data_IF_163009935185
#
_entry.id   IF_163009935185
#
_cell.length_a   1.000
_cell.length_b   1.000
_cell.length_c   1.000
_cell.angle_alpha   90.00
_cell.angle_beta   90.00
_cell.angle_gamma   90.00
#
_symmetry.space_group_name_H-M   'P 1'
#
loop_
_entity.id
_entity.type
_entity.pdbx_description
1 polymer ?
#
# COMPACT_ATOMS: atom_id res chain seq x y z
N UNK A 1 4.97 -6.45 6.01
CA UNK A 1 4.09 -7.22 5.47
C UNK A 1 3.06 -7.08 4.63
N UNK A 2 3.37 -6.70 3.75
CA UNK A 2 2.73 -6.20 2.44
C UNK A 2 1.99 -6.92 1.39
N UNK A 3 2.81 -8.39 1.15
CA UNK A 3 2.95 -9.10 -0.28
C UNK A 3 1.59 -10.31 0.23
N UNK A 4 1.16 -10.97 1.63
CA UNK A 4 0.82 -11.68 1.35
C UNK A 4 -1.24 -11.44 1.12
N UNK A 5 -1.71 -10.25 1.66
CA UNK A 5 -3.37 -9.90 0.97
C UNK A 5 -3.10 -8.89 0.14
N UNK A 6 -4.66 -9.17 -0.50
CA UNK A 6 -5.16 -8.88 -1.58
C UNK A 6 -6.55 -7.99 -1.24
N UNK A 7 -6.87 -6.79 -1.97
CA UNK A 7 -8.36 -6.16 -1.78
C UNK A 7 -9.28 -7.37 -2.73
N UNK A 8 -10.23 -7.25 -2.31
CA UNK A 8 -11.46 -8.43 -3.34
C UNK A 8 -12.67 -7.02 -2.99
N UNK A 9 -13.32 -6.83 -3.98
CA UNK A 9 -14.61 -6.07 -4.15
C UNK A 9 -16.01 -6.79 -4.05
N UNK A 10 -17.09 -7.54 -2.92
CA UNK A 10 -17.76 -8.35 -2.83
C UNK A 10 -19.16 -7.69 -3.71
N UNK A 11 -19.40 -6.35 -4.02
CA UNK A 11 -20.12 -6.04 -4.80
C UNK A 11 -20.07 -5.98 -5.87
N UNK A 12 -18.69 -6.55 -6.84
CA UNK A 12 -18.70 -6.30 -8.42
C UNK A 12 -17.46 -7.08 -8.86
N UNK A 13 -16.67 -7.83 -7.81
CA UNK A 13 -15.73 -9.15 -7.81
C UNK A 13 -14.05 -8.39 -8.45
N UNK A 14 -14.15 -7.25 -8.52
CA UNK A 14 -13.36 -6.81 -8.58
C UNK A 14 -11.96 -7.01 -7.70
N UNK A 15 -10.66 -7.01 -8.17
CA UNK A 15 -9.38 -7.65 -7.28
C UNK A 15 -8.39 -6.81 -7.69
N UNK A 16 -8.11 -5.98 -8.91
CA UNK A 16 -7.10 -5.63 -9.61
C UNK A 16 -6.39 -3.57 -9.22
N UNK A 17 -8.29 -3.32 -8.95
CA UNK A 17 -7.95 -1.38 -9.09
C UNK A 17 -8.96 -1.13 -8.02
N UNK A 18 -7.56 -0.44 -6.40
CA UNK A 18 -8.20 0.06 -5.66
C UNK A 18 -7.66 1.28 -5.43
N UNK A 19 -8.23 2.40 -4.96
CA UNK A 19 -8.18 3.64 -4.09
C UNK A 19 -7.96 3.75 -2.74
N UNK A 20 -6.56 3.27 -2.12
CA UNK A 20 -5.73 3.02 -1.15
C UNK A 20 -5.53 4.53 -0.76
N UNK A 21 -6.08 4.39 0.84
CA UNK A 21 -5.76 5.79 1.51
C UNK A 21 -4.55 5.13 2.79
N UNK A 22 -3.57 5.78 3.26
CA UNK A 22 -2.82 5.36 4.30
C UNK A 22 -2.61 6.49 4.71
N UNK A 23 -2.11 6.52 6.45
CA UNK A 23 -1.44 7.43 7.25
C UNK A 23 -0.31 6.76 7.93
N UNK A 24 0.86 7.48 7.22
CA UNK A 24 2.28 6.71 7.78
C UNK A 24 2.77 7.88 8.65
N UNK A 25 3.68 7.76 9.59
CA UNK A 25 4.27 7.85 10.68
C UNK A 25 6.01 7.79 10.06
N UNK A 26 6.79 8.39 9.39
CA UNK A 26 8.39 7.97 9.08
C UNK A 26 9.03 8.59 9.49
N UNK A 27 10.49 8.10 10.03
CA UNK A 27 11.51 8.78 10.26
C UNK A 27 12.94 8.23 8.77
N UNK A 28 13.38 9.10 8.44
CA UNK A 28 13.81 9.42 7.22
C UNK A 28 15.46 10.12 7.70
N UNK A 29 16.32 9.53 8.02
CA UNK A 29 17.94 9.86 7.85
C UNK A 29 18.71 10.36 5.98
N UNK A 30 18.35 11.67 6.02
CA UNK A 30 19.04 12.98 5.16
C UNK A 30 20.17 12.91 5.21
N UNK A 31 20.81 12.72 4.49
CA UNK A 31 22.34 13.23 3.93
C UNK A 31 22.27 14.35 2.80
N UNK A 32 23.35 14.90 3.64
CA UNK A 32 22.82 16.43 2.42
C UNK A 32 24.66 16.85 1.94
N UNK A 33 24.97 16.72 0.92
CA UNK A 33 26.12 17.34 0.39
C UNK A 33 26.36 18.94 0.10
N UNK A 34 27.54 19.25 0.68
CA UNK A 34 28.00 20.73 0.64
C UNK A 34 27.30 21.58 0.01
N UNK A 35 26.51 21.22 -0.95
CA UNK A 35 25.86 21.96 -2.11
C UNK A 35 24.63 21.91 -1.49
N UNK A 36 23.73 21.63 -0.48
CA UNK A 36 22.66 21.49 -0.25
C UNK A 36 21.80 20.64 -0.76
N UNK A 37 22.31 19.54 -1.81
CA UNK A 37 21.39 18.68 -2.35
C UNK A 37 21.08 17.19 -1.19
N UNK A 38 19.91 16.58 -0.94
CA UNK A 38 19.84 15.27 -0.09
C UNK A 38 19.79 14.32 -0.71
N UNK A 39 20.12 13.12 -0.09
CA UNK A 39 19.21 12.14 -0.52
C UNK A 39 18.49 11.45 0.73
N UNK A 40 18.20 10.19 0.96
CA UNK A 40 17.68 9.63 1.91
C UNK A 40 18.56 8.30 2.06
N UNK A 41 19.11 8.47 3.21
CA UNK A 41 20.22 7.28 3.10
C UNK A 41 19.34 5.87 4.09
N UNK A 42 18.45 5.85 4.75
CA UNK A 42 17.54 5.49 5.36
C UNK A 42 16.23 5.87 5.89
N UNK A 43 15.50 5.05 5.87
CA UNK A 43 14.02 4.59 6.10
C UNK A 43 13.45 4.29 7.01
N UNK A 44 12.79 4.21 8.00
CA UNK A 44 11.85 3.30 8.89
C UNK A 44 10.40 3.81 8.24
N UNK A 45 9.52 3.06 8.66
CA UNK A 45 8.04 3.21 9.10
C UNK A 45 7.72 2.85 10.53
N UNK A 46 7.24 4.61 11.27
CA UNK A 46 7.44 4.04 12.98
C UNK A 46 5.66 3.49 13.11
N UNK A 47 5.13 4.01 12.15
CA UNK A 47 3.52 3.81 12.52
C UNK A 47 3.03 4.14 11.06
N UNK A 48 1.60 2.87 10.79
CA UNK A 48 0.76 2.94 9.51
C UNK A 48 -0.38 2.51 9.64
N UNK A 49 -1.11 3.40 9.53
CA UNK A 49 -2.30 3.03 9.64
C UNK A 49 -3.53 3.38 8.58
N UNK A 50 -4.38 2.08 7.63
CA UNK A 50 -5.27 1.92 6.53
C UNK A 50 -6.67 2.57 6.90
N UNK A 51 -6.67 3.66 6.25
CA UNK A 51 -7.71 5.07 5.87
C UNK A 51 -8.68 4.61 5.21
N UNK A 52 -8.75 4.53 3.88
CA UNK A 52 -9.92 3.95 3.17
C UNK A 52 -9.83 3.20 1.86
N UNK A 53 -10.40 2.01 1.82
CA UNK A 53 -10.10 1.47 0.60
C UNK A 53 -11.28 1.31 -0.10
N UNK A 54 -11.49 2.12 -1.81
CA UNK A 54 -12.29 2.73 -2.55
C UNK A 54 -12.08 1.60 -3.57
N UNK A 55 -13.14 0.88 -4.36
CA UNK A 55 -13.34 -0.10 -5.35
C UNK A 55 -13.13 1.17 -6.49
N UNK A 56 -12.24 1.01 -7.63
CA UNK A 56 -12.31 2.09 -8.42
C UNK A 56 -13.12 1.54 -9.83
N UNK A 57 -13.89 0.44 -9.62
CA UNK A 57 -14.86 -0.41 -10.97
C UNK A 57 -16.14 0.32 -10.45
N UNK A 58 -16.99 0.30 -8.82
CA UNK A 58 -18.23 0.47 -8.75
C UNK A 58 -18.14 1.67 -7.51
N UNK A 59 -16.78 2.34 -7.13
CA UNK A 59 -16.70 3.56 -6.07
C UNK A 59 -17.28 3.14 -4.78
N UNK A 60 -17.76 1.81 -4.77
CA UNK A 60 -17.85 1.15 -2.85
C UNK A 60 -16.86 1.20 -2.28
N UNK A 61 -16.94 1.32 -0.68
CA UNK A 61 -15.99 1.02 0.00
C UNK A 61 -16.37 0.25 1.05
N UNK A 62 -17.70 -0.12 1.40
CA UNK A 62 -18.17 -0.74 2.18
C UNK A 62 -17.97 -2.51 1.86
N UNK A 63 -18.00 -2.79 0.66
CA UNK A 63 -17.74 -4.38 0.23
C UNK A 63 -16.63 -4.56 -0.72
N UNK A 64 -15.88 -4.15 0.45
CA UNK A 64 -13.96 -3.97 0.35
C UNK A 64 -13.48 -4.94 1.38
N UNK A 65 -13.43 -6.78 1.12
CA UNK A 65 -12.52 -7.64 1.81
C UNK A 65 -11.04 -7.99 1.41
N UNK A 66 -10.30 -7.72 2.47
CA UNK A 66 -9.29 -8.28 2.43
C UNK A 66 -9.24 -9.95 2.54
N UNK A 67 -8.38 -10.20 1.53
CA UNK A 67 -8.06 -11.81 1.32
C UNK A 67 -6.45 -12.22 1.29
N UNK A 68 -6.17 -13.28 1.39
CA UNK A 68 -4.82 -13.68 0.85
C UNK A 68 -4.18 -13.70 -0.62
N UNK A 69 -3.37 -12.81 -0.96
CA UNK A 69 -2.75 -12.98 -2.49
C UNK A 69 -2.33 -14.81 -2.62
N UNK A 70 -2.91 -14.67 -3.80
CA UNK A 70 -2.30 -16.18 -4.24
C UNK A 70 -0.89 -16.44 -4.31
N UNK A 71 -0.37 -17.05 -3.81
CA UNK A 71 0.57 -17.51 -4.13
C UNK A 71 1.54 -17.57 -5.62
N UNK A 72 2.31 -16.30 -5.77
CA UNK A 72 2.52 -16.85 -7.39
C UNK A 72 3.47 -18.35 -7.18
N UNK A 73 3.40 -18.88 -8.10
CA UNK A 73 4.78 -20.36 -8.58
C UNK A 73 5.62 -19.32 -8.90
N UNK A 74 6.73 -20.35 -8.42
CA UNK A 74 8.31 -19.50 -8.73
C UNK A 74 7.98 -19.81 -10.70
N UNK A 75 8.65 -18.85 -11.36
CA UNK A 75 8.50 -18.58 -12.59
C UNK A 75 9.83 -19.75 -13.37
N UNK A 76 9.03 -20.61 -14.00
CA UNK A 76 10.34 -21.29 -13.82
C UNK A 76 11.02 -20.95 -15.72
#
# INVERSE_FOLDING_TARGET
MESDHRYRCDACGNVTRFDVVVTATTRRYHHFDLGGASRVEEEEILDQQLGSVTCRWCGRTDAIRVERAPVSPPEH
#
